data_IF_414017350012
#
_entry.id   IF_414017350012
#
_cell.length_a   1.000
_cell.length_b   1.000
_cell.length_c   1.000
_cell.angle_alpha   90.00
_cell.angle_beta   90.00
_cell.angle_gamma   90.00
#
_symmetry.space_group_name_H-M   'P 1'
#
loop_
_entity.id
_entity.type
_entity.pdbx_description
1 polymer ?
#
# COMPACT_ATOMS: atom_id res chain seq x y z
N UNK A 1 6.75 -70.31 14.76
CA UNK A 1 7.72 -69.37 15.81
C UNK A 1 8.94 -68.81 14.87
N UNK A 2 8.94 -67.71 14.50
CA UNK A 2 9.95 -67.05 14.32
C UNK A 2 9.59 -65.90 14.62
N UNK A 3 9.97 -64.93 15.85
CA UNK A 3 9.85 -62.97 16.34
C UNK A 3 11.50 -62.69 15.97
N UNK A 4 10.51 -61.99 14.70
CA UNK A 4 11.57 -61.58 14.27
C UNK A 4 11.04 -60.27 15.27
N UNK A 5 12.48 -59.78 16.31
CA UNK A 5 12.18 -58.41 16.65
C UNK A 5 12.23 -57.56 15.56
N UNK A 6 11.55 -56.40 15.54
CA UNK A 6 11.94 -55.17 14.53
C UNK A 6 12.58 -54.12 15.39
N UNK A 7 14.19 -53.96 15.50
CA UNK A 7 14.48 -53.10 16.57
C UNK A 7 14.51 -51.46 15.40
N UNK A 8 13.86 -50.91 16.29
CA UNK A 8 13.63 -49.08 15.71
C UNK A 8 14.64 -48.11 15.90
N UNK A 9 15.47 -48.88 14.95
CA UNK A 9 16.86 -48.06 14.59
C UNK A 9 16.29 -47.12 13.01
N UNK A 10 16.71 -46.10 13.28
CA UNK A 10 16.77 -44.92 12.16
C UNK A 10 15.45 -44.50 11.81
N UNK A 11 14.70 -43.67 12.13
CA UNK A 11 13.64 -43.10 11.51
C UNK A 11 13.42 -41.58 12.02
N UNK A 12 13.79 -40.87 13.27
CA UNK A 12 13.81 -39.70 13.66
C UNK A 12 14.98 -38.70 13.29
N UNK A 13 15.25 -38.43 12.69
CA UNK A 13 16.21 -37.32 11.78
C UNK A 13 16.20 -36.59 10.62
N UNK A 14 14.81 -36.85 9.98
CA UNK A 14 14.57 -35.89 8.94
C UNK A 14 12.98 -35.01 9.19
N UNK A 15 12.34 -35.01 10.18
CA UNK A 15 11.53 -34.67 10.51
C UNK A 15 11.78 -32.91 11.40
N UNK A 16 12.93 -33.20 11.77
CA UNK A 16 13.51 -31.78 12.89
C UNK A 16 13.88 -30.44 12.43
N UNK A 17 14.39 -30.64 10.84
CA UNK A 17 14.91 -29.47 9.97
C UNK A 17 14.04 -28.93 8.98
N UNK A 18 12.55 -28.86 9.57
CA UNK A 18 11.62 -28.44 8.59
C UNK A 18 10.89 -27.20 9.49
N UNK A 19 10.87 -27.25 10.81
CA UNK A 19 9.95 -26.48 11.40
C UNK A 19 11.03 -25.09 12.11
N UNK A 20 12.63 -25.06 11.49
CA UNK A 20 12.87 -24.25 12.56
C UNK A 20 13.48 -22.69 11.48
N UNK A 21 13.11 -23.01 10.28
CA UNK A 21 13.79 -21.90 9.21
C UNK A 21 13.14 -20.77 8.28
N UNK A 22 11.37 -21.20 8.59
CA UNK A 22 10.33 -19.80 8.09
C UNK A 22 9.92 -18.83 9.22
N UNK A 23 10.89 -18.75 10.03
CA UNK A 23 10.26 -17.37 10.85
C UNK A 23 10.83 -15.97 10.43
N UNK A 24 9.26 -15.65 9.56
CA UNK A 24 9.56 -14.09 9.76
C UNK A 24 10.14 -13.08 8.12
N UNK A 25 9.76 -13.72 7.41
CA UNK A 25 9.84 -12.70 6.31
C UNK A 25 7.98 -12.17 6.17
N UNK A 26 8.22 -10.93 6.80
CA UNK A 26 7.45 -10.13 6.34
C UNK A 26 7.23 -9.93 5.13
N UNK A 27 6.11 -10.35 4.23
CA UNK A 27 5.74 -9.95 3.27
C UNK A 27 5.00 -8.56 3.25
N UNK A 28 5.17 -7.66 2.65
CA UNK A 28 5.04 -6.22 2.58
C UNK A 28 5.71 -5.06 1.95
N UNK A 29 5.38 -3.93 2.25
CA UNK A 29 6.08 -2.92 1.81
C UNK A 29 7.02 -2.11 2.73
N UNK A 30 8.33 -1.49 2.79
CA UNK A 30 8.87 -0.94 3.68
C UNK A 30 9.01 0.33 2.98
N UNK A 31 8.06 1.29 3.13
CA UNK A 31 8.38 2.45 2.61
C UNK A 31 9.09 3.66 3.02
N UNK A 32 10.27 4.25 1.43
CA UNK A 32 11.50 4.45 1.89
C UNK A 32 11.67 6.03 2.04
N UNK A 33 10.46 6.64 1.12
CA UNK A 33 9.93 7.81 1.51
C UNK A 33 8.90 8.19 0.67
N UNK A 34 8.01 9.33 1.18
CA UNK A 34 6.58 10.14 0.39
C UNK A 34 6.95 11.25 0.12
N UNK A 35 6.47 12.03 -0.86
CA UNK A 35 6.43 13.51 -1.07
C UNK A 35 5.64 13.61 -1.69
N UNK A 36 5.30 15.22 -1.58
CA UNK A 36 3.60 15.37 -2.25
C UNK A 36 4.23 15.81 -3.11
N UNK A 37 3.51 15.24 -4.68
CA UNK A 37 3.97 16.48 -6.28
C UNK A 37 2.60 16.55 -6.91
N UNK A 38 1.69 17.53 -6.13
CA UNK A 38 0.97 18.96 -6.27
C UNK A 38 1.57 19.68 -6.35
N UNK A 39 0.72 20.66 -7.25
CA UNK A 39 0.95 21.87 -7.82
C UNK A 39 1.14 23.08 -6.88
N UNK A 40 0.48 22.91 -4.96
CA UNK A 40 -0.34 23.67 -4.38
C UNK A 40 1.16 23.98 -3.56
N UNK A 41 1.46 25.74 -2.99
CA UNK A 41 2.60 25.52 -1.99
C UNK A 41 2.58 25.11 -0.76
N UNK A 42 1.07 24.46 0.03
CA UNK A 42 0.65 24.34 1.12
C UNK A 42 0.88 22.66 0.69
N UNK A 43 1.90 22.11 1.40
CA UNK A 43 2.05 20.51 1.25
C UNK A 43 0.88 19.60 2.20
N UNK A 44 0.21 19.01 2.24
CA UNK A 44 -0.68 17.99 2.92
C UNK A 44 0.02 17.96 4.22
N UNK A 45 -0.28 17.58 4.94
CA UNK A 45 0.05 16.56 6.55
C UNK A 45 -0.44 15.16 6.37
N UNK A 46 0.08 14.22 6.33
CA UNK A 46 -0.39 12.87 6.61
C UNK A 46 0.45 12.28 8.14
N UNK A 47 -0.16 10.99 8.69
CA UNK A 47 -0.12 10.52 9.36
C UNK A 47 -0.43 8.65 8.57
N UNK A 48 0.70 7.88 9.09
CA UNK A 48 -0.25 6.44 8.50
C UNK A 48 0.28 5.50 9.53
N UNK A 49 -0.56 4.38 9.41
CA UNK A 49 -0.46 2.95 10.87
C UNK A 49 -1.02 1.78 9.63
N UNK A 50 0.14 0.54 9.54
CA UNK A 50 1.47 0.81 10.25
C UNK A 50 2.46 1.44 9.56
N UNK A 51 3.37 1.93 10.08
CA UNK A 51 4.76 2.80 9.53
C UNK A 51 6.04 2.27 10.50
N UNK A 52 6.94 2.06 9.11
CA UNK A 52 7.04 2.33 8.07
C UNK A 52 6.83 1.03 7.16
N UNK A 53 6.51 -0.08 7.74
CA UNK A 53 6.42 -1.01 6.96
C UNK A 53 5.33 -1.89 7.00
N UNK A 54 4.38 -1.83 6.32
CA UNK A 54 3.23 -1.83 5.68
C UNK A 54 2.78 -3.54 5.22
N UNK A 55 2.25 -4.14 6.26
CA UNK A 55 3.00 -6.05 6.24
C UNK A 55 1.49 -6.16 4.74
N UNK A 56 1.40 -7.08 4.23
CA UNK A 56 0.35 -7.42 3.38
C UNK A 56 -0.87 -8.41 3.82
N UNK A 57 -2.02 -8.04 3.69
CA UNK A 57 -3.25 -8.14 4.06
C UNK A 57 -3.52 -7.58 5.81
N UNK A 58 -2.63 -7.05 5.66
CA UNK A 58 -3.00 -5.89 6.89
C UNK A 58 -3.63 -4.29 6.86
N UNK A 59 -4.69 -4.24 7.01
CA UNK A 59 -5.18 -2.64 6.73
C UNK A 59 -4.07 -1.46 7.08
N UNK A 60 -3.98 -0.46 6.37
CA UNK A 60 -3.63 0.73 6.32
C UNK A 60 -4.46 2.15 6.35
N UNK A 61 -4.08 2.39 7.42
CA UNK A 61 -4.96 3.71 8.06
C UNK A 61 -3.95 4.43 8.09
N UNK A 62 -4.69 5.82 6.80
CA UNK A 62 -3.89 6.93 6.41
C UNK A 62 -4.71 8.22 6.97
N UNK A 63 -4.45 9.33 8.11
CA UNK A 63 -4.77 10.57 7.61
C UNK A 63 -3.97 10.93 6.96
N UNK A 64 -4.95 12.38 6.40
CA UNK A 64 -4.71 13.63 5.14
C UNK A 64 -5.20 14.64 5.56
N UNK A 65 -4.57 15.61 6.33
CA UNK A 65 -5.07 16.39 6.60
C UNK A 65 -4.54 17.93 5.51
N UNK A 66 -4.99 18.31 4.38
CA UNK A 66 -4.94 19.50 3.77
C UNK A 66 -6.59 20.36 3.08
N UNK A 67 -5.87 21.49 2.65
CA UNK A 67 -6.69 22.54 2.25
C UNK A 67 -6.48 22.63 0.62
N UNK A 68 -7.92 21.84 0.46
CA UNK A 68 -8.38 22.17 -1.54
C UNK A 68 -8.17 23.87 -2.16
N UNK A 69 -7.55 23.60 -2.97
CA UNK A 69 -8.07 25.27 -3.50
C UNK A 69 -9.37 25.44 -4.50
N UNK A 70 -9.29 24.34 -4.74
CA UNK A 70 -10.65 24.34 -5.94
C UNK A 70 -11.66 23.40 -5.13
N UNK A 71 -13.02 23.80 -5.18
CA UNK A 71 -14.14 23.00 -5.12
C UNK A 71 -14.17 21.79 -5.66
N UNK A 72 -14.78 20.58 -4.59
CA UNK A 72 -14.82 18.99 -5.05
C UNK A 72 -15.91 18.60 -4.77
N UNK A 73 -16.59 18.61 -6.02
CA UNK A 73 -17.83 18.12 -6.35
C UNK A 73 -17.99 16.93 -6.32
N UNK A 74 -17.22 16.48 -7.14
CA UNK A 74 -17.05 14.59 -7.52
C UNK A 74 -15.62 14.64 -7.36
N UNK A 75 -14.94 13.09 -7.15
CA UNK A 75 -13.54 12.79 -7.31
C UNK A 75 -13.16 11.67 -8.16
N UNK A 76 -12.48 11.70 -8.99
CA UNK A 76 -11.53 10.41 -9.54
C UNK A 76 -10.18 10.53 -8.98
N UNK A 77 -9.79 9.31 -9.18
CA UNK A 77 -8.10 8.75 -8.71
C UNK A 77 -7.39 7.82 -9.61
N UNK A 78 -6.44 8.91 -10.19
CA UNK A 78 -5.54 7.50 -10.68
C UNK A 78 -4.22 7.31 -9.29
N UNK A 79 -3.83 6.38 -10.30
CA UNK A 79 -2.43 5.20 -9.57
C UNK A 79 -1.89 4.58 -10.48
N UNK A 80 -0.39 4.78 -10.77
CA UNK A 80 0.59 4.57 -11.44
C UNK A 80 1.82 4.42 -10.20
N UNK A 81 2.05 2.73 -10.75
CA UNK A 81 2.83 2.21 -9.92
C UNK A 81 4.20 1.85 -10.89
N UNK A 82 5.10 2.36 -10.82
CA UNK A 82 6.78 2.04 -11.48
C UNK A 82 7.37 0.73 -11.27
N UNK A 83 7.79 0.07 -11.63
CA UNK A 83 9.21 -1.13 -10.68
C UNK A 83 10.28 -1.37 -11.42
N UNK A 84 11.18 -0.55 -11.34
CA UNK A 84 12.46 -1.21 -12.37
C UNK A 84 12.43 -0.39 -13.64
N UNK A 85 11.81 0.99 -13.70
CA UNK A 85 11.36 1.49 -14.75
C UNK A 85 10.65 1.48 -15.22
N UNK A 86 9.30 0.38 -15.44
CA UNK A 86 8.12 -0.32 -15.83
C UNK A 86 6.80 -0.12 -15.21
N UNK A 87 6.00 -0.01 -16.04
CA UNK A 87 4.82 0.70 -15.33
C UNK A 87 4.35 -0.57 -15.08
N UNK A 88 3.77 -1.02 -13.90
CA UNK A 88 3.36 -2.64 -13.81
C UNK A 88 1.59 -2.43 -13.27
N UNK A 89 1.43 -0.91 -12.67
CA UNK A 89 -0.09 -0.29 -12.54
C UNK A 89 -0.64 0.58 -13.07
N UNK A 90 -1.42 0.82 -13.75
CA UNK A 90 -2.13 2.07 -14.30
C UNK A 90 -3.72 1.88 -13.90
N UNK A 91 -4.44 2.31 -12.93
CA UNK A 91 -5.81 2.75 -13.16
C UNK A 91 -6.02 4.06 -12.66
N UNK A 92 -7.46 4.38 -13.22
CA UNK A 92 -8.11 4.72 -13.11
C UNK A 92 -9.21 4.80 -12.32
N UNK A 93 -10.17 5.69 -11.79
CA UNK A 93 -11.51 5.43 -10.82
C UNK A 93 -11.92 6.06 -10.72
N UNK A 94 -13.00 6.47 -11.21
CA UNK A 94 -14.28 7.84 -11.41
C UNK A 94 -15.51 7.15 -10.23
N UNK A 95 -15.57 6.31 -9.63
CA UNK A 95 -16.13 5.60 -8.23
C UNK A 95 -16.27 6.09 -6.85
N UNK A 96 -14.45 7.21 -7.00
CA UNK A 96 -13.96 7.31 -5.84
C UNK A 96 -15.44 8.02 -4.38
N UNK A 97 -15.61 8.56 -5.03
CA UNK A 97 -16.95 9.25 -4.29
C UNK A 97 -18.00 8.19 -3.60
N UNK A 98 -17.82 7.08 -4.21
CA UNK A 98 -19.08 5.96 -3.51
C UNK A 98 -18.21 5.45 -2.60
N UNK A 99 -16.69 4.80 -3.19
CA UNK A 99 -16.22 3.88 -2.31
C UNK A 99 -15.71 5.21 -0.81
N UNK A 100 -15.57 6.58 -0.79
CA UNK A 100 -14.80 7.06 0.52
C UNK A 100 -15.14 8.87 -0.51
N UNK A 101 -16.82 8.52 0.22
CA UNK A 101 -17.69 10.19 0.96
C UNK A 101 -16.56 11.02 0.88
N UNK A 102 -15.59 10.81 2.41
CA UNK A 102 -15.28 11.64 2.86
C UNK A 102 -14.21 12.88 1.88
N UNK A 103 -14.03 12.06 0.64
CA UNK A 103 -12.78 12.77 0.07
C UNK A 103 -13.45 13.84 -1.09
N UNK A 104 -14.70 13.94 -0.89
CA UNK A 104 -15.94 14.65 -1.81
C UNK A 104 -16.70 15.49 -1.28
N UNK A 105 -17.30 16.23 -2.27
CA UNK A 105 -18.40 18.16 -1.08
C UNK A 105 -17.34 18.64 -0.38
N UNK A 106 -15.67 18.57 -1.10
CA UNK A 106 -15.02 19.77 -0.04
C UNK A 106 -15.04 20.73 -0.79
N UNK A 107 -15.31 21.92 -0.14
CA UNK A 107 -15.23 23.28 -0.31
C UNK A 107 -13.65 24.07 -0.83
N UNK A 108 -13.47 24.61 -1.98
CA UNK A 108 -12.39 25.69 -1.52
C UNK A 108 -11.94 26.13 -0.60
N UNK A 109 -10.83 26.41 -0.15
CA UNK A 109 -10.25 27.00 0.97
C UNK A 109 -10.10 26.35 2.67
N UNK A 110 -11.36 25.15 2.44
CA UNK A 110 -11.14 25.30 4.18
C UNK A 110 -10.61 23.62 4.38
N UNK A 111 -10.43 23.31 5.85
CA UNK A 111 -9.08 22.43 6.34
C UNK A 111 -10.16 21.29 6.19
N UNK A 112 -9.54 20.35 5.18
CA UNK A 112 -10.25 18.75 5.75
C UNK A 112 -8.82 17.55 6.18
N UNK A 113 -9.60 16.86 7.45
CA UNK A 113 -9.22 15.45 7.49
C UNK A 113 -9.78 14.14 6.60
N UNK A 114 -9.26 13.68 5.87
CA UNK A 114 -9.75 12.64 5.34
C UNK A 114 -8.68 11.55 6.12
N UNK A 115 -9.88 10.50 6.52
CA UNK A 115 -9.21 9.03 6.90
C UNK A 115 -9.34 7.81 5.33
N UNK A 116 -8.37 6.96 5.53
CA UNK A 116 -8.85 6.55 4.58
C UNK A 116 -8.08 4.77 5.08
N UNK A 117 -8.70 4.16 4.81
CA UNK A 117 -8.31 2.87 5.11
C UNK A 117 -8.31 1.57 4.03
N UNK A 118 -7.48 1.09 3.86
CA UNK A 118 -7.28 -0.29 2.75
C UNK A 118 -6.11 -0.97 3.06
N UNK A 119 -6.06 -2.19 2.24
CA UNK A 119 -5.48 -3.15 2.81
C UNK A 119 -4.65 -3.33 1.82
N UNK A 120 -2.99 -3.64 1.49
CA UNK A 120 -2.06 -4.09 0.80
C UNK A 120 -2.50 -5.40 0.13
N UNK A 121 -3.16 -5.82 -0.71
CA UNK A 121 -3.05 -6.95 -1.84
C UNK A 121 -1.49 -7.99 -1.18
N UNK A 122 -1.86 -9.47 -1.53
CA UNK A 122 -0.68 -10.32 -1.75
C UNK A 122 0.20 -9.70 -2.80
N UNK A 123 1.15 -9.40 -2.38
CA UNK A 123 1.89 -9.24 -3.49
C UNK A 123 2.93 -10.40 -4.12
N UNK A 124 2.52 -10.50 -5.62
CA UNK A 124 3.27 -11.40 -6.71
C UNK A 124 4.88 -11.74 -6.53
N UNK A 125 5.16 -12.86 -5.96
CA UNK A 125 7.12 -13.13 -5.56
C UNK A 125 8.05 -12.61 -6.39
N UNK A 126 7.54 -12.32 -7.70
CA UNK A 126 8.53 -11.85 -8.88
C UNK A 126 8.74 -10.18 -8.07
N UNK A 127 8.32 -9.32 -7.63
CA UNK A 127 8.47 -8.43 -7.48
C UNK A 127 9.29 -8.29 -6.04
N UNK A 128 9.95 -9.23 -4.96
CA UNK A 128 10.32 -9.36 -4.19
C UNK A 128 11.88 -9.27 -4.59
N UNK A 129 12.08 -8.15 -3.20
CA UNK A 129 13.50 -7.20 -3.18
C UNK A 129 13.79 -5.82 -4.60
N UNK A 130 12.35 -5.60 -5.15
CA UNK A 130 12.53 -4.52 -6.11
C UNK A 130 11.81 -3.23 -5.39
N UNK A 131 12.38 -2.25 -6.25
CA UNK A 131 11.69 -0.89 -5.72
C UNK A 131 11.07 -0.59 -6.29
N UNK A 132 9.67 -0.26 -5.97
CA UNK A 132 8.69 0.39 -6.75
C UNK A 132 8.28 1.66 -6.48
N UNK A 133 7.93 2.79 -6.86
CA UNK A 133 7.37 3.86 -7.40
C UNK A 133 5.89 4.20 -7.94
N UNK A 134 5.41 4.02 -6.48
CA UNK A 134 3.56 4.74 -6.44
C UNK A 134 3.21 6.05 -6.30
N UNK A 135 2.52 6.60 -7.62
CA UNK A 135 1.89 7.88 -7.38
C UNK A 135 0.27 8.07 -7.42
N UNK A 136 -0.18 8.07 -6.37
CA UNK A 136 -1.90 8.68 -6.62
C UNK A 136 -1.78 10.09 -6.54
N UNK A 137 -2.95 10.58 -7.83
CA UNK A 137 -3.21 11.85 -8.06
C UNK A 137 -4.89 11.39 -7.65
N UNK A 138 -5.63 12.63 -7.19
CA UNK A 138 -7.04 12.73 -6.96
C UNK A 138 -7.34 14.33 -7.81
N UNK A 139 -8.31 14.11 -8.73
CA UNK A 139 -8.75 15.30 -9.53
C UNK A 139 -10.16 15.63 -9.59
N UNK A 140 -10.85 16.81 -9.18
CA UNK A 140 -12.08 17.23 -9.13
C UNK A 140 -13.18 16.45 -11.06
N UNK A 141 -14.50 17.28 -10.45
CA UNK A 141 -15.16 16.87 -11.48
C UNK A 141 -14.67 17.68 -12.98
N UNK A 142 -13.56 18.96 -12.94
CA UNK A 142 -13.26 19.54 -13.85
C UNK A 142 -11.41 19.13 -14.47
N UNK A 143 -11.67 18.01 -13.82
CA UNK A 143 -10.24 17.12 -13.93
C UNK A 143 -9.08 18.45 -13.82
N UNK A 144 -9.12 19.13 -12.60
CA UNK A 144 -8.30 19.75 -11.72
C UNK A 144 -7.83 18.99 -10.33
N UNK A 145 -6.64 18.74 -11.02
CA UNK A 145 -5.94 17.35 -9.60
C UNK A 145 -5.66 18.92 -8.37
N UNK A 146 -6.39 18.00 -7.19
CA UNK A 146 -6.53 18.82 -6.07
C UNK A 146 -5.51 17.91 -5.31
N UNK A 147 -5.24 16.63 -4.90
CA UNK A 147 -4.08 16.30 -4.35
C UNK A 147 -3.64 15.17 -5.10
N UNK A 148 -2.13 15.01 -4.65
CA UNK A 148 -1.11 14.22 -5.37
C UNK A 148 0.25 13.63 -4.57
N UNK A 149 0.12 12.53 -4.01
CA UNK A 149 0.72 12.14 -3.33
C UNK A 149 1.86 10.96 -4.12
N UNK A 150 3.38 10.73 -3.97
CA UNK A 150 4.37 9.81 -4.51
C UNK A 150 5.21 9.45 -3.21
N UNK A 151 4.79 7.70 -3.31
CA UNK A 151 5.94 6.92 -2.51
C UNK A 151 6.90 6.17 -2.88
N UNK A 152 7.81 6.05 -2.36
CA UNK A 152 8.70 5.18 -2.60
C UNK A 152 9.22 3.55 -1.80
N UNK A 153 8.41 3.02 -2.05
CA UNK A 153 8.70 1.34 -1.42
C UNK A 153 9.44 0.42 -1.93
N UNK A 154 10.43 -0.72 -1.07
CA UNK A 154 11.03 -1.56 -1.38
C UNK A 154 9.90 -2.82 -0.55
N UNK A 155 9.98 -3.91 -1.77
CA UNK A 155 8.93 -4.65 -1.68
C UNK A 155 9.48 -6.25 -0.90
N UNK A 156 9.31 -6.70 0.22
CA UNK A 156 9.72 -7.47 0.59
C UNK A 156 8.90 -9.21 0.60
#
# INVERSE_FOLDING_TARGET
>A
MMILTRQPGQTISLLVFVISGTWGYRSGLEVINVTYCGKYDKPPTFTASPWPFIPTGIDLDVNITFTPEVDVLEASMQVEVVCDGKVIIWSTDDSVCQEYPNVCSLPAGETVVLGLSGNVPLIPPFFKNRTCKGKVQLFNEENIMYLCGEGVAKVW
#
